data_IF_858588679870
#
_entry.id   IF_858588679870
#
_cell.length_a   1.000
_cell.length_b   1.000
_cell.length_c   1.000
_cell.angle_alpha   90.00
_cell.angle_beta   90.00
_cell.angle_gamma   90.00
#
_symmetry.space_group_name_H-M   'P 1'
#
loop_
_entity.id
_entity.type
_entity.pdbx_description
1 polymer ?
#
# COMPACT_ATOMS: atom_id res chain seq x y z
N UNK A 1 -0.71 13.31 23.02
CA UNK A 1 0.23 12.37 23.36
C UNK A 1 -0.59 10.76 22.65
N UNK A 2 0.35 10.20 22.36
CA UNK A 2 -0.23 8.77 21.93
C UNK A 2 -0.36 7.89 22.89
N UNK A 3 -1.74 7.35 23.34
CA UNK A 3 -1.77 6.26 24.26
C UNK A 3 -0.57 4.90 23.83
N UNK A 4 -0.45 4.58 25.12
CA UNK A 4 0.66 3.34 24.77
C UNK A 4 -0.31 1.85 24.68
N UNK A 5 -1.36 1.92 24.77
CA UNK A 5 -2.73 0.91 23.73
C UNK A 5 -2.24 1.23 22.71
N UNK A 6 -2.20 2.49 21.30
CA UNK A 6 -2.02 2.79 20.06
C UNK A 6 -1.01 1.96 19.65
N UNK A 7 0.37 1.69 20.59
CA UNK A 7 1.30 1.54 20.12
C UNK A 7 1.55 -0.06 19.92
N UNK A 8 0.75 -0.92 21.22
CA UNK A 8 0.50 -2.20 20.72
C UNK A 8 -0.50 -2.90 19.87
N UNK A 9 -1.78 -2.02 19.85
CA UNK A 9 -2.54 -2.22 18.51
C UNK A 9 -1.07 -1.89 17.40
N UNK A 10 -0.62 -1.18 16.99
CA UNK A 10 0.30 -0.86 16.00
C UNK A 10 1.21 -2.09 15.30
N UNK A 11 1.97 -2.85 16.88
CA UNK A 11 2.79 -3.61 16.89
C UNK A 11 1.97 -4.79 16.59
N UNK A 12 0.89 -5.30 16.51
CA UNK A 12 0.44 -6.11 16.45
C UNK A 12 -0.42 -6.34 14.77
N UNK A 13 -0.81 -4.77 14.17
CA UNK A 13 -1.29 -4.88 13.31
C UNK A 13 -0.19 -4.26 11.78
N UNK A 14 1.17 -3.86 11.68
CA UNK A 14 1.98 -3.50 11.14
C UNK A 14 3.26 -4.34 11.12
N UNK A 15 2.59 -5.84 10.86
CA UNK A 15 3.91 -6.86 10.14
C UNK A 15 3.95 -6.49 8.83
N UNK A 16 5.46 -7.08 8.46
CA UNK A 16 5.26 -7.27 7.27
C UNK A 16 4.38 -8.62 7.00
N UNK A 17 3.75 -8.89 5.47
CA UNK A 17 3.25 -9.94 5.30
C UNK A 17 4.19 -11.33 5.30
N UNK A 18 3.83 -12.48 5.81
CA UNK A 18 4.69 -13.67 5.22
C UNK A 18 4.52 -14.27 3.63
N UNK A 19 5.47 -15.08 3.26
CA UNK A 19 5.20 -15.81 2.31
C UNK A 19 4.05 -16.52 1.86
N UNK A 20 3.36 -17.23 3.24
CA UNK A 20 2.35 -17.50 3.07
C UNK A 20 1.12 -16.77 2.73
N UNK A 21 0.77 -15.68 3.29
CA UNK A 21 0.35 -14.47 2.85
C UNK A 21 -0.40 -13.73 1.79
N UNK A 22 1.55 -13.63 1.32
CA UNK A 22 1.11 -13.50 -0.03
C UNK A 22 1.04 -14.61 -1.23
N UNK A 23 1.21 -15.50 -0.64
CA UNK A 23 1.15 -16.53 -1.63
C UNK A 23 -0.44 -16.74 -1.69
N UNK A 24 -1.59 -16.71 -0.89
CA UNK A 24 -2.41 -17.09 -0.63
C UNK A 24 -3.14 -15.55 -1.18
N UNK A 25 -2.73 -14.52 -1.30
CA UNK A 25 -3.26 -13.37 -1.88
C UNK A 25 -3.42 -13.45 -3.45
N UNK A 26 -2.20 -13.75 -3.59
CA UNK A 26 -2.34 -14.24 -5.34
C UNK A 26 -2.69 -15.40 -6.09
N UNK A 27 -3.20 -16.60 -4.93
CA UNK A 27 -3.45 -17.77 -5.47
C UNK A 27 -4.45 -17.70 -6.22
N UNK A 28 -4.24 -18.27 -7.33
CA UNK A 28 -5.01 -18.34 -9.10
C UNK A 28 -5.24 -17.38 -9.64
N UNK A 29 -4.13 -16.40 -9.31
CA UNK A 29 -3.82 -15.40 -10.27
C UNK A 29 -2.97 -15.63 -11.72
N UNK A 30 -3.76 -15.27 -12.97
CA UNK A 30 -2.61 -15.93 -13.69
C UNK A 30 -2.14 -14.79 -14.50
N UNK A 31 -2.07 -13.29 -14.42
CA UNK A 31 -1.40 -12.30 -15.13
C UNK A 31 -1.01 -11.12 -14.06
N UNK A 32 0.15 -10.41 -14.06
CA UNK A 32 0.40 -9.52 -13.43
C UNK A 32 -0.48 -8.41 -12.79
N UNK A 33 -1.72 -7.80 -14.33
CA UNK A 33 -2.41 -6.76 -14.08
C UNK A 33 -3.27 -7.34 -13.34
N UNK A 34 -3.94 -9.22 -12.84
CA UNK A 34 -4.56 -9.40 -12.14
C UNK A 34 -4.07 -9.30 -10.41
N UNK A 35 -3.08 -9.80 -10.47
CA UNK A 35 -2.36 -9.58 -9.27
C UNK A 35 -2.13 -7.99 -8.53
N UNK A 36 -1.61 -7.19 -10.08
CA UNK A 36 -1.60 -5.82 -9.12
C UNK A 36 -3.43 -5.26 -8.83
N UNK A 37 -4.37 -5.61 -9.64
CA UNK A 37 -5.42 -4.94 -9.56
C UNK A 37 -5.87 -5.31 -8.02
N UNK A 38 -5.68 -7.13 -7.77
CA UNK A 38 -5.87 -7.35 -6.12
C UNK A 38 -4.89 -6.71 -4.95
N UNK A 39 -3.85 -6.26 -5.31
CA UNK A 39 -3.21 -5.77 -4.63
C UNK A 39 -3.41 -4.06 -4.20
N UNK A 40 -4.11 -3.73 -5.11
CA UNK A 40 -4.69 -2.40 -4.84
C UNK A 40 -6.15 -2.54 -4.24
N UNK A 41 -7.00 -3.15 -4.69
CA UNK A 41 -8.07 -3.58 -4.21
C UNK A 41 -8.10 -3.55 -2.41
N UNK A 42 -6.87 -4.63 -2.11
CA UNK A 42 -6.93 -4.85 -0.85
C UNK A 42 -5.94 -3.85 0.09
N UNK A 43 -4.67 -2.99 -0.67
CA UNK A 43 -4.66 -1.84 -0.09
C UNK A 43 -5.68 -0.54 0.09
N UNK A 44 -6.37 -0.54 -0.70
CA UNK A 44 -7.50 0.55 -0.61
C UNK A 44 -8.98 0.04 0.58
N UNK A 45 -8.58 -0.95 0.71
CA UNK A 45 -9.67 -1.59 2.22
C UNK A 45 -9.43 -1.48 2.80
N UNK A 46 -7.88 -1.91 3.17
CA UNK A 46 -7.25 -1.40 4.53
C UNK A 46 -7.00 0.15 4.35
N UNK A 47 -6.99 1.03 3.64
CA UNK A 47 -7.17 2.34 3.96
C UNK A 47 -8.19 2.90 3.96
N UNK A 48 -9.08 2.79 3.88
CA UNK A 48 -10.29 2.94 4.13
C UNK A 48 -11.16 2.87 5.43
N UNK A 49 -10.48 1.28 5.77
CA UNK A 49 -10.36 0.95 7.27
C UNK A 49 -9.47 1.47 8.40
N UNK A 50 -8.60 2.20 7.76
CA UNK A 50 -7.86 3.18 8.89
C UNK A 50 -7.22 4.37 8.78
N UNK A 51 -7.92 4.95 7.70
CA UNK A 51 -8.33 6.26 6.98
C UNK A 51 -7.74 7.14 7.95
N UNK A 52 -8.30 7.79 9.01
CA UNK A 52 -7.91 8.81 9.80
C UNK A 52 -6.43 8.43 10.46
N UNK A 53 -6.48 7.12 11.30
CA UNK A 53 -5.15 6.47 11.73
C UNK A 53 -3.98 6.59 10.90
N UNK A 54 -4.00 6.28 10.09
CA UNK A 54 -2.94 6.63 8.31
C UNK A 54 -2.45 7.57 8.50
N UNK A 55 -3.74 8.34 8.58
CA UNK A 55 -3.40 10.04 8.23
C UNK A 55 -2.48 10.85 9.22
N UNK A 56 -3.42 10.44 10.64
CA UNK A 56 -2.56 10.87 11.86
C UNK A 56 -0.97 10.62 11.93
N UNK A 57 -0.98 9.15 11.53
CA UNK A 57 0.40 8.64 11.62
C UNK A 57 1.27 9.39 11.20
N UNK A 58 0.55 9.91 9.71
CA UNK A 58 2.02 10.50 8.67
C UNK A 58 2.08 11.78 9.02
N UNK A 59 1.30 12.71 9.32
CA UNK A 59 1.28 13.98 10.00
C UNK A 59 1.91 13.98 10.89
N UNK A 60 2.56 13.12 11.90
CA UNK A 60 2.90 12.85 13.65
C UNK A 60 4.45 12.30 13.56
N UNK A 61 4.76 11.70 12.25
CA UNK A 61 5.56 10.91 12.43
C UNK A 61 7.72 11.71 12.17
N UNK A 62 7.14 12.88 12.07
CA UNK A 62 8.55 13.72 11.67
C UNK A 62 8.60 13.78 13.02
N UNK A 63 7.60 14.05 14.49
CA UNK A 63 7.99 14.51 15.48
C UNK A 63 7.53 13.01 16.64
N UNK A 64 7.51 12.03 16.37
CA UNK A 64 7.11 10.60 16.99
C UNK A 64 7.94 9.56 16.21
N UNK A 65 8.73 9.22 16.77
CA UNK A 65 9.45 8.53 16.38
C UNK A 65 8.81 6.73 16.42
N UNK A 66 8.50 6.53 16.84
CA UNK A 66 7.33 5.34 16.94
C UNK A 66 6.43 5.05 15.89
N UNK A 67 6.03 6.14 15.59
CA UNK A 67 4.98 6.76 14.45
C UNK A 67 6.23 6.64 13.22
N UNK A 68 7.13 7.43 13.00
CA UNK A 68 8.31 6.96 11.91
C UNK A 68 8.44 5.56 11.54
N UNK A 69 8.67 4.69 13.15
CA UNK A 69 8.95 3.86 12.31
C UNK A 69 7.50 2.50 11.71
N UNK A 70 6.58 3.31 12.35
CA UNK A 70 5.06 2.52 11.84
C UNK A 70 4.86 2.81 10.02
N UNK A 71 5.28 3.50 9.71
CA UNK A 71 4.98 4.13 8.58
C UNK A 71 5.86 3.78 7.35
N UNK A 72 7.42 3.18 7.94
CA UNK A 72 8.39 2.52 7.10
C UNK A 72 7.82 1.04 7.01
N UNK A 73 7.74 0.26 8.20
CA UNK A 73 7.24 -1.17 8.17
C UNK A 73 5.93 -1.07 7.13
N UNK A 74 4.86 0.30 6.96
CA UNK A 74 3.98 -0.04 6.13
C UNK A 74 4.46 0.21 4.71
N UNK A 75 5.62 1.11 4.65
CA UNK A 75 6.22 0.78 3.33
C UNK A 75 6.72 0.09 3.02
N UNK A 76 7.60 -0.69 3.88
CA UNK A 76 8.39 -2.22 3.58
C UNK A 76 7.28 -3.49 2.83
N UNK A 77 5.75 -3.17 3.79
CA UNK A 77 4.93 -4.35 3.84
C UNK A 77 4.94 -4.20 1.79
N UNK A 78 4.24 -2.69 1.29
CA UNK A 78 3.98 -2.52 0.34
C UNK A 78 4.79 -3.30 -0.65
N UNK A 79 5.84 -2.27 -0.38
CA UNK A 79 7.19 -2.92 -1.20
C UNK A 79 7.25 -4.42 -1.69
N UNK A 80 6.78 -5.37 -0.92
CA UNK A 80 7.32 -6.78 -0.82
C UNK A 80 6.39 -7.24 -1.50
N UNK A 81 4.84 -6.49 -1.20
CA UNK A 81 3.42 -7.09 -2.02
C UNK A 81 3.76 -6.44 -3.34
N UNK A 82 4.15 -5.67 -3.71
CA UNK A 82 3.94 -4.88 -5.22
C UNK A 82 5.59 -5.58 -6.18
N UNK A 83 6.59 -6.20 -5.72
CA UNK A 83 7.70 -7.25 -6.04
C UNK A 83 6.46 -8.44 -6.43
N UNK A 84 5.57 -9.13 -5.22
CA UNK A 84 5.08 -10.34 -5.58
C UNK A 84 4.31 -10.06 -5.99
N UNK A 85 3.57 -9.25 -6.68
CA UNK A 85 2.56 -8.98 -7.69
C UNK A 85 3.14 -8.79 -9.37
N UNK A 86 3.80 -7.76 -9.25
CA UNK A 86 4.93 -7.61 -10.72
C UNK A 86 6.08 -8.35 -10.93
N UNK A 87 6.76 -8.84 -9.98
CA UNK A 87 8.44 -9.74 -10.37
C UNK A 87 9.12 -9.20 -10.21
N UNK A 88 10.38 -9.43 -10.78
CA UNK A 88 11.13 -8.43 -11.41
C UNK A 88 11.37 -7.74 -12.29
N UNK A 89 9.96 -7.23 -12.69
CA UNK A 89 9.70 -6.52 -13.95
C UNK A 89 9.53 -5.04 -13.85
N UNK A 90 9.71 -4.74 -12.66
CA UNK A 90 9.76 -3.19 -12.38
C UNK A 90 11.05 -3.36 -11.33
N UNK A 91 12.07 -2.45 -11.59
CA UNK A 91 13.16 -2.29 -10.78
C UNK A 91 13.09 -0.76 -10.63
N UNK A 92 14.19 -0.50 -9.83
CA UNK A 92 14.58 0.63 -9.66
C UNK A 92 13.54 2.08 -9.63
N UNK A 93 13.55 3.60 -10.59
CA UNK A 93 12.84 4.24 -10.32
C UNK A 93 11.15 4.30 -10.68
N UNK A 94 11.04 2.94 -11.72
CA UNK A 94 9.45 2.38 -12.01
C UNK A 94 9.05 1.98 -10.91
N UNK A 95 9.62 1.10 -10.02
CA UNK A 95 9.46 0.12 -8.78
C UNK A 95 8.91 1.64 -8.15
N UNK A 96 9.82 2.64 -7.63
CA UNK A 96 9.47 3.69 -6.23
C UNK A 96 8.03 4.39 -7.23
N UNK A 97 7.71 4.30 -8.53
CA UNK A 97 6.64 5.34 -9.15
C UNK A 97 5.31 3.81 -8.77
N UNK A 98 5.54 3.22 -8.85
CA UNK A 98 4.47 1.86 -8.71
C UNK A 98 4.18 1.83 -6.86
N UNK A 99 5.24 1.67 -6.67
CA UNK A 99 4.87 2.00 -4.79
C UNK A 99 3.77 3.43 -4.62
N UNK A 100 4.45 4.57 -5.04
CA UNK A 100 3.95 5.74 -5.02
C UNK A 100 2.44 5.65 -5.37
N UNK A 101 2.11 5.26 -6.48
CA UNK A 101 0.71 5.42 -7.13
C UNK A 101 -0.19 4.46 -6.17
N UNK A 102 0.17 3.49 -5.18
CA UNK A 102 -0.82 2.58 -4.92
C UNK A 102 -0.40 3.20 -3.07
N UNK A 103 0.16 3.78 -2.63
CA UNK A 103 0.68 4.12 -1.32
C UNK A 103 -1.03 5.18 -0.94
N UNK A 104 -0.96 5.12 0.68
CA UNK A 104 -1.97 5.63 1.39
C UNK A 104 -1.90 7.33 0.81
N UNK A 105 -0.95 8.16 0.67
CA UNK A 105 -0.63 9.45 0.30
C UNK A 105 -1.53 9.66 -0.80
N UNK A 106 -1.16 8.84 -1.91
CA UNK A 106 -1.54 8.93 -3.42
C UNK A 106 -2.92 8.65 -3.31
N UNK A 107 -3.46 7.43 -2.28
CA UNK A 107 -4.76 7.17 -2.55
C UNK A 107 -5.76 8.61 -2.07
N UNK A 108 -4.98 8.75 -0.48
CA UNK A 108 -6.08 9.75 -0.19
C UNK A 108 -6.07 11.61 -0.83
N UNK A 109 -4.96 11.43 -1.89
CA UNK A 109 -4.97 12.88 -2.53
C UNK A 109 -5.93 12.36 -3.68
N UNK A 110 -6.44 11.50 -4.32
CA UNK A 110 -7.39 11.06 -5.24
C UNK A 110 -8.77 11.46 -4.74
N UNK A 111 -8.80 11.17 -3.58
CA UNK A 111 -10.19 11.08 -2.58
C UNK A 111 -10.68 12.42 -2.52
N UNK A 112 -9.00 13.26 -1.92
CA UNK A 112 -9.27 14.98 -1.57
C UNK A 112 -9.37 15.65 -3.01
N UNK A 113 -9.00 15.27 -4.10
CA UNK A 113 -9.27 15.74 -5.51
C UNK A 113 -10.69 15.60 -5.79
N UNK A 114 -11.80 15.04 -4.92
CA UNK A 114 -13.37 14.71 -5.14
C UNK A 114 -13.41 13.30 -5.90
N UNK A 115 -12.18 12.88 -6.17
CA UNK A 115 -12.62 11.00 -6.70
C UNK A 115 -13.43 10.43 -5.81
N UNK A 116 -14.59 9.73 -6.58
CA UNK A 116 -14.83 7.90 -5.93
C UNK A 116 -14.60 7.59 -5.90
N UNK A 117 -14.79 6.50 -4.59
CA UNK A 117 -13.67 5.59 -3.59
C UNK A 117 -14.05 4.90 -4.47
N UNK A 118 -15.14 4.19 -5.14
CA UNK A 118 -15.57 2.81 -6.26
C UNK A 118 -14.65 2.75 -7.12
N UNK A 119 -14.26 4.52 -7.53
CA UNK A 119 -13.17 4.36 -8.93
C UNK A 119 -11.70 4.42 -8.99
N UNK A 120 -11.14 4.50 -7.53
CA UNK A 120 -9.67 4.83 -7.21
C UNK A 120 -9.46 3.65 -7.69
N UNK A 121 -9.54 2.45 -6.98
CA UNK A 121 -8.92 0.52 -7.19
C UNK A 121 -8.56 0.95 -8.72
N UNK A 122 -9.44 1.24 -9.49
CA UNK A 122 -9.44 1.14 -11.21
C UNK A 122 -8.40 2.18 -11.61
N UNK A 123 -8.10 3.51 -11.23
CA UNK A 123 -7.23 4.02 -11.97
C UNK A 123 -5.87 4.10 -11.28
N UNK A 124 -5.85 3.65 -9.81
CA UNK A 124 -4.40 3.32 -9.10
C UNK A 124 -4.00 1.78 -10.50
N UNK A 125 -4.89 0.89 -10.49
CA UNK A 125 -4.29 -0.30 -11.67
C UNK A 125 -3.93 0.00 -12.48
N UNK A 126 -4.70 0.60 -13.83
CA UNK A 126 -4.40 0.96 -14.57
C UNK A 126 -3.13 1.83 -14.86
N UNK A 127 -2.69 3.00 -13.79
CA UNK A 127 -1.61 3.60 -13.81
C UNK A 127 -0.28 2.74 -13.63
N UNK A 128 -0.41 2.22 -12.72
CA UNK A 128 0.39 1.07 -12.29
C UNK A 128 0.66 0.25 -12.96
N UNK A 129 -0.47 -0.45 -13.61
CA UNK A 129 0.14 -1.62 -14.85
C UNK A 129 0.64 -0.58 -15.98
N UNK A 130 0.68 0.33 -16.45
CA UNK A 130 1.31 0.93 -17.70
C UNK A 130 2.61 1.16 -17.53
N UNK A 131 3.08 1.18 -16.16
CA UNK A 131 4.59 1.07 -15.63
C UNK A 131 5.01 0.02 -15.70
N UNK A 132 4.69 -1.40 -15.66
CA UNK A 132 4.81 -2.82 -15.73
C UNK A 132 4.75 -2.98 -17.42
N UNK A 133 3.95 -2.52 -18.06
CA UNK A 133 3.44 -3.20 -19.52
C UNK A 133 4.63 -2.61 -20.82
N UNK A 134 5.29 -1.34 -20.15
CA UNK A 134 6.15 -0.85 -21.28
C UNK A 134 7.62 -1.42 -21.00
N UNK A 135 7.67 -2.79 -21.15
CA UNK A 135 8.86 -3.38 -21.46
C UNK A 135 9.01 -3.99 -23.12
#
# INVERSE_FOLDING_TARGET
>A
MIPACAQATFAAGARLPTATEIGKLFAGLSSTRERLQALVVESCRCYERGEGWLDACRREARNLPALAAAVRTQDRALAVLIEAAAGHRVTGARAAVVKTLIDFPFWKSLLDAGTPRRQVPSIITDLAFSLVDKQ
#
